data_IF_107239468158
#
_entry.id   IF_107239468158
#
_cell.length_a   1.000
_cell.length_b   1.000
_cell.length_c   1.000
_cell.angle_alpha   90.00
_cell.angle_beta   90.00
_cell.angle_gamma   90.00
#
_symmetry.space_group_name_H-M   'P 1'
#
loop_
_entity.id
_entity.type
_entity.pdbx_description
1 polymer ?
#
# COMPACT_ATOMS: atom_id res chain seq x y z
N UNK A 1 12.54 -9.47 1.97
CA UNK A 1 12.20 -9.91 0.03
C UNK A 1 11.56 -8.64 -0.35
N UNK A 2 12.16 -8.28 -1.89
CA UNK A 2 11.75 -7.41 -3.06
C UNK A 2 9.93 -7.77 -3.33
N UNK A 3 9.22 -7.66 -2.87
CA UNK A 3 7.94 -8.10 -3.73
C UNK A 3 7.93 -6.66 -4.90
N UNK A 4 7.40 -6.05 -4.10
CA UNK A 4 6.77 -4.95 -5.10
C UNK A 4 8.34 -3.87 -5.62
N UNK A 5 9.00 -3.75 -6.38
CA UNK A 5 9.82 -3.32 -6.95
C UNK A 5 10.09 -1.79 -6.71
N UNK A 6 10.98 -1.21 -6.22
CA UNK A 6 10.96 0.52 -5.96
C UNK A 6 10.85 1.11 -7.63
N UNK A 7 11.17 0.44 -8.16
CA UNK A 7 11.61 1.39 -9.97
C UNK A 7 9.49 0.89 -10.73
N UNK A 8 8.63 0.32 -10.37
CA UNK A 8 7.26 -0.05 -10.70
C UNK A 8 6.89 1.13 -9.87
N UNK A 9 7.28 1.70 -8.80
CA UNK A 9 6.41 2.97 -8.15
C UNK A 9 7.20 4.54 -8.70
N UNK A 10 6.32 5.26 -9.03
CA UNK A 10 6.55 6.29 -9.99
C UNK A 10 6.54 7.47 -8.68
N UNK A 11 7.58 8.24 -8.38
CA UNK A 11 7.16 9.51 -7.58
C UNK A 11 6.45 10.49 -8.41
N UNK A 12 6.59 10.68 -9.66
CA UNK A 12 5.93 11.64 -10.34
C UNK A 12 4.25 11.25 -10.25
N UNK A 13 4.34 9.96 -10.57
CA UNK A 13 2.69 9.70 -10.47
C UNK A 13 2.06 10.23 -9.25
N UNK A 14 2.95 9.43 -7.93
CA UNK A 14 1.82 9.35 -6.76
C UNK A 14 1.56 11.18 -6.46
N UNK A 15 2.97 12.30 -7.05
CA UNK A 15 2.54 13.54 -7.00
C UNK A 15 1.66 13.99 -7.43
N UNK A 16 0.90 13.53 -8.95
CA UNK A 16 -0.21 13.96 -9.19
C UNK A 16 -1.67 13.23 -9.22
N UNK A 17 -1.69 11.84 -9.01
CA UNK A 17 -2.72 10.99 -8.82
C UNK A 17 -2.35 9.58 -7.80
N UNK A 18 -3.37 9.23 -6.73
CA UNK A 18 -3.35 8.07 -6.27
C UNK A 18 -2.94 7.14 -6.96
N UNK A 19 -1.59 6.26 -6.33
CA UNK A 19 -1.27 5.14 -6.84
C UNK A 19 -1.63 3.75 -6.04
N UNK A 20 -2.59 2.77 -6.74
CA UNK A 20 -2.67 1.47 -6.34
C UNK A 20 -2.48 0.72 -6.98
N UNK A 21 -2.24 -0.52 -6.23
CA UNK A 21 -2.04 -1.93 -6.64
C UNK A 21 -2.36 -2.76 -5.64
N UNK A 22 -2.05 -4.19 -5.83
CA UNK A 22 -1.76 -5.62 -4.79
C UNK A 22 -1.20 -6.41 -5.35
N UNK A 23 -0.94 -7.22 -3.97
CA UNK A 23 -0.05 -8.39 -3.74
C UNK A 23 -0.34 -9.21 -3.08
N UNK A 24 -0.42 -10.02 -3.14
CA UNK A 24 -0.97 -11.67 -2.58
C UNK A 24 -1.97 -11.37 -1.15
N UNK A 25 -3.11 -10.25 -1.58
CA UNK A 25 -4.02 -10.48 -1.05
C UNK A 25 -4.04 -9.17 -0.11
N UNK A 26 -2.49 -8.13 -0.19
CA UNK A 26 -2.39 -7.18 0.28
C UNK A 26 -2.83 -6.00 -0.75
N UNK A 27 -3.80 -4.91 -0.34
CA UNK A 27 -3.95 -3.86 -1.32
C UNK A 27 -3.48 -2.67 -0.68
N UNK A 28 -3.12 -1.61 -1.77
CA UNK A 28 -2.30 -0.52 -1.39
C UNK A 28 -2.71 0.31 -2.02
N UNK A 29 -2.32 1.90 -1.47
CA UNK A 29 -2.84 3.38 -1.92
C UNK A 29 -1.86 3.92 -1.63
N UNK A 30 -1.18 4.67 -2.63
CA UNK A 30 0.05 5.50 -1.98
C UNK A 30 -0.47 6.85 -3.14
N UNK A 31 -0.46 8.45 -1.98
CA UNK A 31 -1.06 9.26 -2.55
C UNK A 31 -0.23 10.41 -2.08
N UNK A 32 -0.32 11.89 -2.39
CA UNK A 32 0.12 12.96 -2.12
C UNK A 32 -0.79 13.54 -0.91
N UNK A 33 -0.22 13.62 0.16
CA UNK A 33 -1.33 14.65 1.15
C UNK A 33 -1.80 15.65 0.84
N UNK A 34 -0.68 16.89 -0.05
CA UNK A 34 -0.60 17.86 0.04
C UNK A 34 0.04 18.74 0.92
N UNK A 35 0.66 18.05 1.79
CA UNK A 35 1.44 18.35 3.11
C UNK A 35 2.69 18.20 3.04
N UNK A 36 3.45 17.68 1.75
CA UNK A 36 4.74 17.05 1.70
C UNK A 36 5.23 15.84 1.74
N UNK A 37 3.81 14.93 1.95
CA UNK A 37 4.35 13.27 2.27
C UNK A 37 3.32 12.59 1.15
N UNK A 38 3.84 11.40 1.46
CA UNK A 38 3.48 10.53 1.03
C UNK A 38 2.63 9.76 2.17
N UNK A 39 1.07 9.43 1.72
CA UNK A 39 0.47 8.89 2.90
C UNK A 39 -0.04 7.77 1.91
N UNK A 40 0.77 6.28 2.81
CA UNK A 40 0.26 5.18 2.32
C UNK A 40 -0.54 4.58 2.96
N UNK A 41 -1.59 3.48 2.53
CA UNK A 41 -2.74 3.04 2.87
C UNK A 41 -2.35 1.12 2.79
N UNK A 42 -2.93 0.24 3.56
CA UNK A 42 -2.71 -1.06 3.37
C UNK A 42 -4.01 -1.43 3.84
N UNK A 43 -4.81 -2.80 3.06
CA UNK A 43 -6.02 -3.31 3.70
C UNK A 43 -6.01 -4.65 2.91
N UNK A 44 -6.64 -5.36 3.17
CA UNK A 44 -6.98 -7.24 2.80
C UNK A 44 -7.90 -6.97 1.48
N UNK A 45 -7.86 -7.80 0.61
CA UNK A 45 -8.56 -7.94 -0.53
C UNK A 45 -9.99 -8.24 0.27
N UNK A 46 -11.10 -8.28 -0.47
CA UNK A 46 -11.15 -7.66 -2.14
C UNK A 46 -11.66 -6.17 -2.58
N UNK A 47 -11.91 -5.88 -1.32
CA UNK A 47 -12.74 -4.45 -1.38
C UNK A 47 -11.62 -3.43 -2.21
N UNK A 48 -11.76 -2.73 -3.28
CA UNK A 48 -11.26 -1.29 -2.88
C UNK A 48 -10.82 -0.34 -1.93
N UNK A 49 -10.28 0.78 -2.11
CA UNK A 49 -10.28 1.78 -1.04
C UNK A 49 -11.30 2.14 -0.69
N UNK A 50 -12.46 2.49 -1.10
CA UNK A 50 -13.61 3.35 -0.74
C UNK A 50 -14.75 2.30 0.15
N UNK A 51 -14.43 1.16 -0.61
CA UNK A 51 -15.47 0.17 0.33
C UNK A 51 -14.58 -0.73 1.59
N UNK A 52 -13.36 -0.70 1.83
CA UNK A 52 -13.11 -1.12 2.77
C UNK A 52 -13.55 -0.26 3.86
N UNK A 53 -13.81 -1.36 4.97
CA UNK A 53 -13.80 -0.33 6.31
C UNK A 53 -12.96 0.14 6.85
N UNK A 54 -12.91 1.50 7.66
CA UNK A 54 -11.61 1.62 8.08
C UNK A 54 -10.70 1.28 8.92
N UNK A 55 -11.14 0.57 9.63
CA UNK A 55 -10.73 -0.58 10.88
C UNK A 55 -10.05 -1.66 10.30
N UNK A 56 -10.02 -2.14 8.79
CA UNK A 56 -9.39 -2.53 8.27
C UNK A 56 -7.86 -2.07 7.62
N UNK A 57 -8.21 -1.07 7.52
CA UNK A 57 -6.82 -0.30 6.83
C UNK A 57 -5.89 0.40 7.67
N UNK A 58 -4.79 0.24 7.73
CA UNK A 58 -3.32 0.69 8.49
C UNK A 58 -2.85 1.43 7.16
N UNK A 59 -2.58 2.65 7.83
CA UNK A 59 -1.80 4.02 7.48
C UNK A 59 -0.83 4.10 7.96
N UNK A 60 0.16 4.86 6.82
CA UNK A 60 1.81 5.30 6.99
C UNK A 60 2.01 6.64 6.13
N UNK A 61 2.65 7.32 6.58
CA UNK A 61 3.57 8.46 5.84
C UNK A 61 5.08 8.59 5.56
N UNK A 62 5.43 9.09 4.70
CA UNK A 62 6.84 9.05 3.92
C UNK A 62 7.07 10.53 3.45
N UNK A 63 8.56 11.08 3.37
CA UNK A 63 8.67 12.64 2.57
C UNK A 63 8.22 11.78 1.35
N UNK A 64 7.23 13.27 0.68
CA UNK A 64 7.41 12.86 -0.76
C UNK A 64 8.56 13.22 -1.75
N UNK A 65 9.23 12.44 -1.66
CA UNK A 65 10.91 12.67 -2.44
C UNK A 65 11.66 10.99 -3.01
N UNK A 66 12.73 11.25 -3.59
CA UNK A 66 13.05 10.09 -3.84
C UNK A 66 13.17 8.36 -2.44
N UNK A 67 13.76 9.57 -1.67
CA UNK A 67 14.01 8.60 -0.03
C UNK A 67 13.28 8.10 0.61
N UNK A 68 11.82 8.90 0.16
CA UNK A 68 11.11 8.52 1.15
C UNK A 68 10.00 7.61 0.02
N UNK A 69 9.91 7.77 -1.01
CA UNK A 69 9.31 6.29 -1.75
C UNK A 69 9.80 5.55 -1.50
N UNK A 70 10.99 5.13 -1.81
CA UNK A 70 11.81 3.85 -1.39
C UNK A 70 11.57 3.75 0.09
N UNK A 71 11.37 4.18 0.74
CA UNK A 71 11.41 4.28 2.35
C UNK A 71 9.89 3.65 2.38
N UNK A 72 9.08 4.07 1.74
CA UNK A 72 7.76 3.50 1.62
C UNK A 72 6.87 2.45 0.84
N UNK A 73 8.21 1.81 -0.26
CA UNK A 73 8.47 0.74 -1.23
C UNK A 73 8.85 -0.59 0.31
N UNK A 74 9.81 -0.06 0.85
CA UNK A 74 10.31 -1.00 1.62
C UNK A 74 9.33 -1.37 2.50
N UNK A 75 8.26 -0.36 3.31
CA UNK A 75 7.35 -0.64 4.12
C UNK A 75 6.35 -1.28 3.47
N UNK A 76 5.97 -1.13 2.44
CA UNK A 76 5.13 -2.33 2.04
C UNK A 76 5.84 -3.74 1.77
N UNK A 77 6.46 -4.28 1.48
CA UNK A 77 7.36 -5.22 1.33
C UNK A 77 7.58 -5.67 2.91
N UNK A 78 7.76 -5.11 3.79
CA UNK A 78 8.01 -5.64 5.01
C UNK A 78 6.63 -6.00 5.47
N UNK A 79 5.43 -5.02 5.38
CA UNK A 79 3.97 -5.71 5.59
C UNK A 79 3.59 -7.08 4.74
N UNK A 80 3.47 -7.02 3.58
CA UNK A 80 3.84 -8.47 2.87
C UNK A 80 3.97 -9.47 3.84
N UNK A 81 5.57 -9.76 4.45
CA UNK A 81 5.94 -10.72 4.86
C UNK A 81 5.55 -10.43 6.64
N UNK A 82 5.70 -9.68 7.34
CA UNK A 82 5.31 -9.78 8.69
C UNK A 82 3.44 -9.92 9.15
N UNK A 83 2.62 -9.37 7.85
CA UNK A 83 1.13 -9.65 8.20
C UNK A 83 0.97 -10.69 6.84
N UNK A 84 1.68 -11.89 6.41
CA UNK A 84 1.78 -12.47 5.62
C UNK A 84 0.41 -13.39 5.72
N UNK A 85 0.01 -14.05 7.01
CA UNK A 85 -1.13 -14.55 7.47
C UNK A 85 -2.73 -14.23 7.14
N UNK A 86 -2.26 -12.69 7.39
CA UNK A 86 -4.04 -11.68 7.12
C UNK A 86 -4.58 -11.40 5.94
N UNK A 87 -2.75 -11.71 4.31
CA UNK A 87 -3.05 -11.38 3.41
C UNK A 87 -3.50 -12.94 3.06
N UNK A 88 -3.17 -13.60 3.24
CA UNK A 88 -3.56 -14.92 2.43
C UNK A 88 -4.85 -15.63 3.25
N UNK A 89 -5.26 -15.21 4.72
CA UNK A 89 -6.51 -15.41 4.94
C UNK A 89 -7.60 -14.74 4.00
N UNK A 90 -7.48 -13.26 4.11
CA UNK A 90 -8.14 -12.83 2.44
C UNK A 90 -7.87 -13.46 1.34
N UNK A 91 -7.32 -13.88 0.58
CA UNK A 91 -7.43 -14.45 -0.84
C UNK A 91 -8.15 -16.16 -0.45
N UNK A 92 -8.16 -16.49 0.49
CA UNK A 92 -8.94 -17.60 1.05
C UNK A 92 -10.05 -17.94 1.47
N UNK A 93 -10.85 -16.38 2.23
CA UNK A 93 -12.13 -16.35 2.58
C UNK A 93 -12.97 -16.23 1.44
N UNK A 94 -14.20 -16.63 1.48
CA UNK A 94 -15.28 -16.62 0.71
C UNK A 94 -15.85 -15.43 0.70
N UNK A 95 -15.64 -14.30 -0.01
CA UNK A 95 -15.93 -12.67 0.50
C UNK A 95 -17.40 -13.26 -1.09
N UNK A 96 -18.64 -13.12 -0.32
CA UNK A 96 -19.93 -12.91 -0.70
C UNK A 96 -20.56 -11.48 -0.29
#
# INVERSE_FOLDING_TARGET
MEYILKTSVSLNFIKKEPVTGSYKGMRYRLMNNGEGMIEACIWPEPYNFFKTKDELKQYNTFPLDADGKDACVDWLNEQIDVQSELWKTALEMPWI
#
